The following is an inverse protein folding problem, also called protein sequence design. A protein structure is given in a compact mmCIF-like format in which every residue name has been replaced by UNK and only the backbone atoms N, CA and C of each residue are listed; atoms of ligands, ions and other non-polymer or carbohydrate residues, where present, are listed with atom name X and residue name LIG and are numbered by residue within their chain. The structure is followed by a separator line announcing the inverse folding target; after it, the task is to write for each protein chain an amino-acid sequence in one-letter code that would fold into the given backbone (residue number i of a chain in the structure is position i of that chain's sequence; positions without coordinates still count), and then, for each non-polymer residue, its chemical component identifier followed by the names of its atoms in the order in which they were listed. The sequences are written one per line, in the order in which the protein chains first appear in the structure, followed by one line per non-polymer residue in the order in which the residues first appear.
data_IF_049008043432
#
_entry.id   IF_049008043432
#
_cell.length_a   1.000
_cell.length_b   1.000
_cell.length_c   1.000
_cell.angle_alpha   90.00
_cell.angle_beta   90.00
_cell.angle_gamma   90.00
#
_symmetry.space_group_name_H-M   'P 1'
#
loop_
_entity.id
_entity.type
_entity.pdbx_description
1 polymer ?
#
# COMPACT_ATOMS: atom_id res chain seq x y z
N UNK A 1 10.14 -32.91 -35.23
CA UNK A 1 10.43 -31.01 -35.85
C UNK A 1 9.88 -30.88 -36.59
N UNK A 2 8.74 -30.32 -36.55
CA UNK A 2 8.39 -29.60 -37.62
C UNK A 2 8.25 -27.78 -37.56
N UNK A 3 9.73 -26.98 -38.72
CA UNK A 3 9.94 -25.75 -38.66
C UNK A 3 8.89 -25.24 -39.09
N UNK A 4 8.22 -24.44 -38.20
CA UNK A 4 7.39 -23.27 -38.44
C UNK A 4 7.86 -22.49 -39.44
N UNK A 5 7.92 -22.89 -40.71
CA UNK A 5 8.24 -21.52 -41.37
C UNK A 5 7.96 -20.01 -41.53
N UNK A 6 7.80 -19.39 -40.76
CA UNK A 6 7.76 -18.10 -40.65
C UNK A 6 7.53 -17.36 -42.35
N UNK A 7 6.60 -17.66 -42.95
CA UNK A 7 6.48 -17.10 -44.06
C UNK A 7 6.48 -15.69 -44.19
N UNK A 8 7.25 -15.00 -44.81
CA UNK A 8 7.40 -13.34 -44.91
C UNK A 8 6.25 -13.21 -46.08
N UNK A 9 4.84 -12.63 -45.92
CA UNK A 9 4.34 -12.63 -46.69
C UNK A 9 4.37 -11.42 -47.82
N UNK A 10 4.90 -11.91 -49.36
CA UNK A 10 5.01 -11.17 -50.06
C UNK A 10 3.75 -10.77 -51.19
N UNK A 11 4.18 -9.31 -51.05
CA UNK A 11 2.46 -8.93 -51.90
C UNK A 11 2.07 -9.60 -53.27
N UNK A 12 1.48 -9.96 -53.30
CA UNK A 12 0.47 -10.57 -54.35
C UNK A 12 0.48 -9.82 -55.76
N UNK A 13 0.43 -10.07 -56.49
CA UNK A 13 0.39 -9.09 -58.07
C UNK A 13 -1.45 -8.66 -57.72
N UNK A 14 -1.30 -7.02 -58.11
CA UNK A 14 -2.50 -6.76 -57.70
C UNK A 14 -3.67 -6.63 -58.32
N UNK A 15 -3.74 -8.00 -59.50
CA UNK A 15 -4.90 -8.35 -60.19
C UNK A 15 -5.81 -9.50 -59.28
N UNK A 16 -5.12 -9.60 -57.97
CA UNK A 16 -5.81 -10.60 -57.44
C UNK A 16 -6.39 -9.86 -56.56
N UNK A 17 -5.73 -8.50 -56.03
CA UNK A 17 -7.07 -7.24 -54.95
C UNK A 17 -8.04 -7.35 -56.13
N UNK A 18 -8.19 -6.61 -57.23
CA UNK A 18 -8.86 -5.88 -58.48
C UNK A 18 -9.45 -7.35 -58.47
N UNK A 19 -9.58 -8.42 -58.86
CA UNK A 19 -10.37 -9.83 -58.98
C UNK A 19 -11.67 -10.30 -57.32
N UNK A 20 -10.87 -10.00 -56.82
CA UNK A 20 -11.36 -9.44 -55.22
C UNK A 20 -12.79 -8.70 -55.23
N UNK A 21 -12.29 -7.52 -55.05
CA UNK A 21 -13.15 -6.33 -55.77
C UNK A 21 -14.26 -6.37 -56.43
N UNK A 22 -13.60 -6.96 -57.42
CA UNK A 22 -14.90 -7.72 -58.85
C UNK A 22 -15.51 -8.82 -58.32
N UNK A 23 -15.48 -9.58 -57.28
CA UNK A 23 -16.05 -10.74 -56.85
C UNK A 23 -16.03 -11.51 -57.69
N UNK A 24 -14.52 -11.94 -58.72
CA UNK A 24 -14.19 -12.71 -59.80
C UNK A 24 -14.06 -13.96 -58.90
N UNK A 25 -14.15 -15.30 -59.23
CA UNK A 25 -13.65 -16.21 -58.53
C UNK A 25 -13.62 -16.85 -57.22
N UNK A 26 -14.36 -15.81 -56.27
CA UNK A 26 -14.33 -16.33 -55.22
C UNK A 26 -15.24 -17.31 -54.91
N UNK A 27 -14.62 -17.98 -53.86
CA UNK A 27 -15.11 -19.26 -53.01
C UNK A 27 -15.23 -19.62 -52.00
N UNK A 28 -14.92 -18.55 -51.21
CA UNK A 28 -14.99 -18.43 -49.68
C UNK A 28 -15.77 -17.26 -49.04
N UNK A 29 -16.87 -17.06 -48.06
CA UNK A 29 -17.04 -15.78 -47.24
C UNK A 29 -16.23 -15.86 -46.07
N UNK A 30 -15.91 -14.86 -45.63
CA UNK A 30 -15.66 -14.84 -44.20
C UNK A 30 -16.14 -13.47 -43.62
N UNK A 31 -16.59 -14.20 -42.56
CA UNK A 31 -18.11 -13.64 -41.79
C UNK A 31 -17.34 -12.66 -40.22
N UNK A 32 -17.31 -11.70 -40.09
CA UNK A 32 -16.55 -10.97 -38.60
C UNK A 32 -18.05 -10.12 -38.13
N UNK A 33 -18.73 -10.55 -37.17
CA UNK A 33 -19.92 -9.54 -36.63
C UNK A 33 -20.50 -10.16 -37.57
N UNK A 34 -21.18 -8.55 -38.03
CA UNK A 34 -22.44 -8.49 -39.37
C UNK A 34 -21.52 -8.11 -40.91
N UNK A 35 -20.14 -7.97 -40.82
CA UNK A 35 -19.68 -7.76 -42.00
C UNK A 35 -19.38 -9.19 -42.71
N UNK A 36 -19.30 -9.70 -44.03
CA UNK A 36 -19.32 -10.31 -45.14
C UNK A 36 -18.36 -10.18 -45.82
N UNK A 37 -17.37 -11.48 -46.26
CA UNK A 37 -16.19 -11.02 -47.11
C UNK A 37 -15.82 -12.01 -47.88
N UNK A 38 -16.39 -11.77 -49.26
CA UNK A 38 -15.72 -12.53 -50.49
C UNK A 38 -14.17 -12.54 -50.82
N UNK A 39 -13.72 -13.80 -50.42
CA UNK A 39 -12.68 -14.34 -50.54
C UNK A 39 -11.89 -15.49 -51.17
N UNK A 40 -10.53 -15.64 -52.09
CA UNK A 40 -10.16 -16.51 -52.33
C UNK A 40 -9.73 -17.45 -51.37
N UNK A 41 -9.73 -19.06 -51.58
CA UNK A 41 -9.54 -19.81 -50.68
C UNK A 41 -7.76 -20.11 -50.87
N UNK A 42 -7.34 -19.90 -52.25
CA UNK A 42 -6.22 -20.79 -52.64
C UNK A 42 -5.56 -19.10 -52.03
N UNK A 43 -5.61 -18.16 -52.12
CA UNK A 43 -4.89 -17.23 -51.78
C UNK A 43 -5.19 -17.45 -49.66
N UNK A 44 -5.70 -17.12 -49.46
CA UNK A 44 -5.91 -17.43 -48.00
C UNK A 44 -5.02 -18.40 -47.40
N UNK A 45 -5.25 -19.89 -47.99
CA UNK A 45 -4.66 -20.79 -47.67
C UNK A 45 -2.97 -21.04 -48.10
N UNK A 46 -2.45 -19.58 -49.23
CA UNK A 46 -1.42 -19.59 -49.34
C UNK A 46 -0.53 -18.60 -48.33
N UNK A 47 -1.61 -17.74 -47.89
CA UNK A 47 -0.58 -16.71 -47.14
C UNK A 47 -0.98 -16.55 -45.80
N UNK A 48 -1.92 -17.80 -44.99
CA UNK A 48 -2.06 -17.86 -44.00
C UNK A 48 -2.17 -19.20 -43.50
N UNK A 49 -1.30 -19.71 -42.57
CA UNK A 49 -1.15 -21.23 -42.19
C UNK A 49 -2.75 -21.54 -41.34
N UNK A 50 -3.36 -20.70 -40.68
CA UNK A 50 -4.71 -20.97 -39.84
C UNK A 50 -5.24 -21.83 -40.99
N UNK A 51 -5.48 -20.69 -42.36
CA UNK A 51 -6.55 -20.83 -42.92
C UNK A 51 -6.27 -21.77 -44.14
N UNK A 52 -5.26 -22.26 -44.45
CA UNK A 52 -4.08 -23.30 -44.87
C UNK A 52 -4.37 -25.02 -44.23
N UNK A 53 -4.75 -24.72 -43.28
CA UNK A 53 -5.06 -26.16 -42.03
C UNK A 53 -6.53 -26.34 -42.44
N UNK A 54 -7.38 -25.20 -42.14
CA UNK A 54 -8.74 -25.19 -42.38
C UNK A 54 -9.03 -25.78 -43.16
N UNK A 55 -8.68 -25.47 -44.32
CA UNK A 55 -9.32 -26.12 -45.62
C UNK A 55 -8.70 -27.16 -46.49
N UNK A 56 -7.66 -27.32 -45.55
CA UNK A 56 -7.07 -28.94 -46.44
C UNK A 56 -7.09 -29.97 -45.12
N UNK A 57 -7.48 -29.96 -43.60
CA UNK A 57 -7.69 -30.71 -43.14
C UNK A 57 -9.04 -31.53 -43.29
N UNK A 58 -9.73 -32.30 -42.22
CA UNK A 58 -10.54 -33.16 -42.54
C UNK A 58 -11.81 -32.24 -41.32
N UNK A 59 -11.87 -31.07 -41.45
CA UNK A 59 -12.87 -29.85 -41.05
C UNK A 59 -14.01 -30.14 -40.99
N UNK A 60 -15.69 -29.96 -41.09
CA UNK A 60 -16.60 -29.23 -41.01
C UNK A 60 -16.80 -28.74 -42.15
N UNK A 61 -15.63 -27.05 -42.33
CA UNK A 61 -15.46 -26.20 -42.85
C UNK A 61 -14.89 -26.54 -44.78
N UNK A 62 -14.33 -27.81 -44.61
CA UNK A 62 -14.08 -28.06 -45.32
C UNK A 62 -14.87 -27.77 -46.53
N UNK A 63 -16.18 -28.12 -46.66
CA UNK A 63 -17.31 -28.07 -47.69
C UNK A 63 -18.19 -26.79 -47.32
N UNK A 64 -17.84 -25.82 -46.38
CA UNK A 64 -18.54 -25.02 -46.26
C UNK A 64 -18.00 -23.61 -47.41
N UNK A 65 -19.19 -23.21 -47.62
CA UNK A 65 -18.90 -21.52 -48.33
C UNK A 65 -18.70 -20.44 -47.73
N UNK A 66 -18.60 -20.53 -46.01
CA UNK A 66 -19.08 -19.41 -45.42
C UNK A 66 -17.85 -19.95 -44.04
N UNK A 67 -17.17 -18.81 -43.51
CA UNK A 67 -16.93 -19.40 -41.82
C UNK A 67 -16.60 -17.80 -41.49
N UNK A 68 -17.03 -18.48 -39.83
CA UNK A 68 -17.86 -17.32 -39.33
C UNK A 68 -16.39 -17.26 -38.24
N UNK A 69 -15.67 -15.83 -38.01
CA UNK A 69 -14.71 -15.48 -36.69
C UNK A 69 -15.43 -14.64 -36.39
N UNK A 70 -15.87 -15.29 -34.49
CA UNK A 70 -16.67 -14.57 -33.56
C UNK A 70 -15.49 -13.80 -32.63
N UNK A 71 -14.49 -14.09 -32.45
CA UNK A 71 -13.29 -13.80 -32.03
C UNK A 71 -12.55 -12.40 -32.79
N UNK A 72 -12.93 -11.60 -33.87
CA UNK A 72 -12.31 -10.70 -34.59
C UNK A 72 -13.59 -9.61 -34.80
N UNK A 73 -12.88 -8.18 -34.34
CA UNK A 73 -13.82 -7.30 -35.03
C UNK A 73 -13.99 -7.33 -36.07
N UNK A 74 -15.40 -6.90 -36.60
CA UNK A 74 -15.49 -6.54 -37.77
C UNK A 74 -14.63 -5.34 -38.86
N UNK A 75 -14.25 -4.43 -38.06
CA UNK A 75 -13.02 -3.72 -38.46
C UNK A 75 -11.71 -4.38 -38.93
N UNK A 76 -11.04 -5.23 -37.55
CA UNK A 76 -9.95 -5.54 -37.59
C UNK A 76 -9.84 -6.94 -38.79
N UNK A 77 -10.82 -7.89 -38.37
CA UNK A 77 -11.08 -8.35 -39.81
C UNK A 77 -11.12 -8.02 -41.27
N UNK A 78 -11.14 -6.87 -41.62
CA UNK A 78 -11.02 -6.13 -43.03
C UNK A 78 -9.98 -5.61 -43.63
N UNK A 79 -9.33 -4.95 -42.35
CA UNK A 79 -7.81 -5.20 -42.58
C UNK A 79 -6.70 -5.87 -42.52
N UNK A 80 -7.39 -7.06 -41.75
CA UNK A 80 -6.69 -8.56 -41.88
C UNK A 80 -6.52 -9.25 -43.48
N UNK A 81 -8.17 -9.21 -43.92
CA UNK A 81 -8.34 -9.51 -45.24
C UNK A 81 -7.41 -8.85 -46.18
N UNK A 82 -7.23 -7.70 -46.05
CA UNK A 82 -6.12 -6.62 -47.23
C UNK A 82 -5.44 -6.58 -46.98
N UNK A 83 -4.69 -6.72 -45.69
CA UNK A 83 -3.24 -7.63 -45.26
C UNK A 83 -2.53 -8.61 -46.44
N UNK A 84 -3.44 -9.91 -46.22
CA UNK A 84 -3.42 -11.44 -46.90
C UNK A 84 -3.37 -11.06 -48.18
N UNK A 85 -4.14 -9.62 -48.92
CA UNK A 85 -3.81 -9.38 -50.44
C UNK A 85 -2.81 -8.57 -51.03
N UNK A 86 -2.37 -7.57 -50.21
CA UNK A 86 -1.46 -6.58 -50.21
C UNK A 86 -0.16 -6.99 -49.22
N UNK A 87 0.21 -7.72 -49.02
CA UNK A 87 1.00 -7.96 -47.78
C UNK A 87 1.39 -6.41 -46.94
N UNK A 88 0.24 -5.59 -46.64
CA UNK A 88 0.58 -4.30 -46.20
C UNK A 88 -0.45 -4.02 -45.31
N UNK A 89 -0.49 -3.62 -44.16
CA UNK A 89 -1.19 -2.65 -43.13
C UNK A 89 -0.81 -1.64 -42.21
N UNK A 90 -1.78 -0.84 -41.88
CA UNK A 90 -1.51 0.41 -41.31
C UNK A 90 -1.74 0.14 -39.70
N UNK A 91 -0.64 0.29 -38.54
CA UNK A 91 -0.92 -0.14 -37.43
C UNK A 91 -1.22 1.07 -36.46
N UNK A 92 -1.88 1.13 -36.05
CA UNK A 92 -2.26 2.27 -35.10
C UNK A 92 -2.44 2.18 -33.68
N UNK A 93 -2.35 3.09 -32.57
CA UNK A 93 -2.83 2.81 -31.27
C UNK A 93 -4.65 2.46 -30.87
N UNK A 94 -5.09 2.37 -32.06
CA UNK A 94 -6.84 2.50 -31.93
C UNK A 94 -6.66 0.91 -32.29
N UNK A 95 -6.12 0.32 -33.09
CA UNK A 95 -6.30 -1.18 -33.90
C UNK A 95 -4.85 -1.92 -33.27
N UNK A 96 -3.81 -1.56 -32.61
CA UNK A 96 -2.54 -2.48 -32.52
C UNK A 96 -3.54 -3.55 -31.76
N UNK A 97 -3.91 -3.70 -30.59
CA UNK A 97 -4.32 -4.11 -29.50
C UNK A 97 -5.29 -5.61 -30.01
N UNK A 98 -6.20 -5.44 -30.89
CA UNK A 98 -7.03 -6.03 -31.51
C UNK A 98 -6.38 -6.92 -33.04
N UNK A 99 -5.76 -6.34 -33.30
CA UNK A 99 -4.38 -6.47 -34.27
C UNK A 99 -3.45 -7.65 -33.93
N UNK A 100 -3.39 -7.34 -32.78
CA UNK A 100 -2.16 -8.50 -31.94
C UNK A 100 -2.70 -9.91 -31.53
N UNK A 101 -4.11 -9.73 -30.80
CA UNK A 101 -5.08 -10.82 -30.80
C UNK A 101 -5.03 -11.82 -31.73
N UNK A 102 -5.58 -11.05 -32.60
CA UNK A 102 -6.18 -11.70 -34.13
C UNK A 102 -4.90 -12.27 -34.92
N UNK A 103 -3.89 -11.68 -35.05
CA UNK A 103 -2.37 -12.35 -35.46
C UNK A 103 -1.75 -13.59 -34.92
N UNK A 104 -2.55 -13.19 -33.43
CA UNK A 104 -2.32 -14.96 -33.16
C UNK A 104 -2.97 -15.72 -32.85
N UNK A 105 -4.10 -15.40 -33.05
CA UNK A 105 -5.48 -16.45 -33.67
C UNK A 105 -4.96 -17.17 -35.16
N UNK A 106 -5.31 -16.33 -36.14
CA UNK A 106 -5.09 -16.74 -37.23
C UNK A 106 -3.32 -16.63 -38.02
N UNK A 107 -2.26 -17.16 -36.49
CA UNK A 107 -0.61 -17.81 -36.61
C UNK A 107 -0.01 -16.54 -37.48
N UNK A 108 -0.27 -15.54 -37.48
CA UNK A 108 0.32 -14.65 -38.62
C UNK A 108 1.84 -14.07 -38.09
N UNK A 109 2.41 -14.74 -37.58
CA UNK A 109 3.97 -14.66 -36.62
C UNK A 109 4.60 -12.99 -37.31
N UNK A 110 4.63 -12.89 -38.36
CA UNK A 110 5.57 -11.68 -38.91
C UNK A 110 4.67 -10.36 -38.63
N UNK A 111 3.09 -10.34 -38.81
CA UNK A 111 2.58 -9.46 -37.76
C UNK A 111 2.59 -8.80 -37.20
N UNK A 112 2.40 -9.64 -35.76
CA UNK A 112 2.44 -10.39 -34.37
C UNK A 112 3.88 -9.00 -34.19
N UNK A 113 5.38 -10.03 -35.06
CA UNK A 113 5.99 -9.20 -34.28
C UNK A 113 5.77 -7.78 -34.82
N UNK A 114 5.33 -7.04 -36.12
CA UNK A 114 5.19 -5.82 -36.13
C UNK A 114 4.39 -5.04 -35.09
N UNK A 115 3.81 -5.63 -34.77
CA UNK A 115 2.60 -5.45 -33.63
C UNK A 115 2.88 -4.92 -32.49
N UNK A 116 3.55 -6.11 -31.90
CA UNK A 116 5.04 -5.94 -30.56
C UNK A 116 5.67 -4.94 -30.91
N UNK A 117 6.09 -4.74 -31.63
CA UNK A 117 7.84 -3.45 -32.07
C UNK A 117 6.35 -2.38 -32.33
N UNK A 118 5.68 -2.30 -32.35
CA UNK A 118 4.87 -1.18 -32.36
C UNK A 118 3.87 -0.82 -30.78
N UNK A 119 3.69 -1.80 -30.56
CA UNK A 119 3.29 -1.26 -28.89
C UNK A 119 4.55 -1.11 -27.79
N UNK A 120 5.73 -2.04 -28.17
CA UNK A 120 6.28 -1.54 -27.12
C UNK A 120 7.10 0.26 -27.17
N UNK A 121 6.72 1.08 -28.62
CA UNK A 121 7.09 2.33 -29.00
C UNK A 121 6.05 3.44 -28.44
N UNK A 122 4.72 2.86 -28.16
CA UNK A 122 3.38 3.59 -28.08
C UNK A 122 2.92 3.25 -26.89
N UNK A 123 3.43 2.69 -25.51
CA UNK A 123 2.82 2.39 -24.15
C UNK A 123 2.34 3.68 -23.84
N UNK A 124 1.16 4.11 -23.42
CA UNK A 124 0.82 5.55 -22.58
C UNK A 124 -0.05 4.29 -21.33
N UNK A 125 -0.39 5.80 -20.41
CA UNK A 125 -1.17 5.69 -19.11
C UNK A 125 -2.39 5.23 -19.58
N UNK A 126 -2.98 4.95 -20.57
CA UNK A 126 -4.35 4.89 -21.03
C UNK A 126 -4.65 3.28 -21.31
N UNK A 127 -3.46 2.97 -22.29
CA UNK A 127 -3.45 1.49 -22.75
C UNK A 127 -2.30 0.83 -21.89
N UNK A 128 -2.00 1.30 -20.96
CA UNK A 128 -0.56 0.36 -20.27
C UNK A 128 -1.07 -1.37 -19.69
N UNK A 129 -2.24 -0.78 -18.78
CA UNK A 129 -3.09 -1.90 -17.81
C UNK A 129 -3.53 -3.23 -18.96
N UNK A 130 -4.16 -2.87 -20.40
CA UNK A 130 -4.80 -3.74 -21.40
C UNK A 130 -3.45 -4.02 -21.95
N UNK A 131 -2.39 -3.78 -22.67
CA UNK A 131 -1.04 -4.27 -22.96
C UNK A 131 -0.61 -5.21 -21.89
N UNK A 132 -0.31 -5.13 -20.92
CA UNK A 132 0.57 -5.89 -19.73
C UNK A 132 -0.52 -7.38 -19.81
N UNK A 133 -1.91 -7.41 -19.77
CA UNK A 133 -3.26 -8.25 -19.69
C UNK A 133 -3.01 -9.24 -21.10
N UNK A 134 -2.65 -8.04 -22.20
CA UNK A 134 -2.30 -8.90 -23.66
C UNK A 134 -1.08 -9.61 -23.67
N UNK A 135 -0.16 -9.01 -22.90
CA UNK A 135 1.30 -9.47 -23.37
C UNK A 135 1.16 -10.73 -22.23
N UNK A 136 0.18 -10.78 -21.01
CA UNK A 136 0.78 -11.79 -20.21
C UNK A 136 0.14 -13.35 -20.81
N UNK A 137 -1.28 -12.71 -21.79
CA UNK A 137 -2.60 -13.38 -22.12
C UNK A 137 -1.61 -14.36 -23.70
N UNK A 138 -0.42 -13.85 -24.15
CA UNK A 138 -0.07 -14.54 -25.32
C UNK A 138 1.75 -14.58 -25.11
N UNK A 139 2.10 -14.87 -23.90
CA UNK A 139 3.47 -15.13 -23.43
C UNK A 139 4.43 -13.56 -24.07
N UNK A 140 4.07 -12.91 -24.01
CA UNK A 140 4.58 -11.48 -24.83
C UNK A 140 5.67 -10.96 -23.61
N UNK A 141 7.03 -12.23 -23.66
CA UNK A 141 7.77 -11.05 -22.00
C UNK A 141 8.51 -10.14 -22.08
N UNK A 142 9.08 -9.54 -23.46
CA UNK A 142 9.75 -8.65 -23.62
C UNK A 142 8.30 -7.00 -23.75
N UNK A 143 7.35 -7.25 -24.01
CA UNK A 143 6.45 -6.56 -23.79
C UNK A 143 6.06 -6.24 -22.59
N UNK A 144 5.54 -7.53 -22.04
CA UNK A 144 5.05 -7.42 -20.40
C UNK A 144 5.72 -6.72 -19.83
N UNK A 145 7.40 -6.62 -19.79
CA UNK A 145 8.65 -6.46 -18.99
C UNK A 145 8.50 -5.04 -19.01
N UNK A 146 8.67 -4.45 -20.34
CA UNK A 146 8.33 -2.99 -20.65
C UNK A 146 7.33 -1.98 -20.05
N UNK A 147 5.86 -2.84 -20.51
CA UNK A 147 4.43 -2.28 -19.56
C UNK A 147 4.67 -2.72 -18.46
N UNK A 148 4.96 -3.14 -17.69
CA UNK A 148 4.73 -3.17 -16.21
C UNK A 148 5.91 -2.11 -15.29
N UNK A 149 7.13 -2.03 -15.99
CA UNK A 149 8.43 -0.84 -15.76
C UNK A 149 7.12 0.72 -16.53
N UNK A 150 6.92 0.46 -17.08
CA UNK A 150 5.84 2.06 -17.39
C UNK A 150 4.76 1.86 -16.28
N UNK A 151 3.97 1.29 -16.25
CA UNK A 151 3.06 1.05 -14.86
C UNK A 151 3.99 1.73 -13.18
N UNK A 152 5.10 1.37 -13.20
CA UNK A 152 6.08 1.72 -12.10
C UNK A 152 6.07 3.04 -11.95
N UNK A 153 6.99 3.45 -12.92
CA UNK A 153 7.04 4.89 -13.00
C UNK A 153 6.08 5.87 -12.92
N UNK A 154 4.81 5.39 -13.69
CA UNK A 154 3.73 6.36 -13.98
C UNK A 154 2.28 6.24 -13.12
N UNK A 155 2.79 5.34 -12.01
CA UNK A 155 1.58 5.08 -10.73
C UNK A 155 0.04 5.98 -11.08
N UNK A 156 0.95 7.43 -10.62
CA UNK A 156 0.31 8.57 -10.61
C UNK A 156 -1.22 8.83 -11.71
N UNK A 157 -0.46 8.94 -13.02
CA UNK A 157 -1.65 9.05 -13.84
C UNK A 157 -2.33 7.84 -14.62
N UNK A 158 -1.46 6.54 -14.15
CA UNK A 158 -2.34 5.53 -14.55
C UNK A 158 -3.91 4.99 -13.66
N UNK A 159 -3.68 5.32 -12.03
CA UNK A 159 -4.00 5.92 -11.49
C UNK A 159 -5.52 6.66 -11.66
N UNK A 160 -5.90 7.70 -12.78
CA UNK A 160 -6.93 8.41 -12.64
C UNK A 160 -7.63 7.89 -14.01
N UNK A 161 -7.49 6.67 -15.09
CA UNK A 161 -7.96 6.07 -15.93
C UNK A 161 -8.65 5.13 -15.44
N UNK A 162 -9.98 4.66 -16.45
CA UNK A 162 -11.40 4.07 -15.77
C UNK A 162 -10.44 2.26 -16.25
N UNK A 163 -9.43 2.21 -16.95
CA UNK A 163 -8.46 0.77 -16.68
C UNK A 163 -8.77 0.08 -15.78
N UNK A 164 -8.59 0.57 -14.68
CA UNK A 164 -8.09 0.50 -13.18
C UNK A 164 -8.83 -0.93 -12.87
N UNK A 165 -10.15 -1.52 -13.54
CA UNK A 165 -10.67 -2.68 -13.09
C UNK A 165 -10.18 -3.47 -13.89
N UNK A 166 -9.39 -3.57 -15.12
CA UNK A 166 -8.74 -4.74 -15.86
C UNK A 166 -7.60 -5.23 -15.09
N UNK A 167 -6.91 -4.15 -14.21
CA UNK A 167 -5.70 -4.70 -13.48
C UNK A 167 -5.65 -5.66 -12.64
N UNK A 168 -4.56 -6.95 -12.66
CA UNK A 168 -4.39 -8.09 -11.57
C UNK A 168 -4.04 -8.01 -10.93
N UNK A 169 -4.68 -8.88 -9.74
CA UNK A 169 -3.87 -8.40 -7.79
C UNK A 169 -2.77 -8.67 -7.87
N UNK A 170 -1.74 -9.62 -8.66
CA UNK A 170 -0.72 -9.89 -8.65
C UNK A 170 0.78 -8.62 -9.14
N UNK A 171 -0.03 -7.99 -10.46
CA UNK A 171 0.36 -6.53 -10.61
C UNK A 171 0.34 -5.55 -9.85
N UNK A 172 -1.03 -5.55 -8.94
CA UNK A 172 -0.93 -4.43 -7.92
C UNK A 172 0.05 -4.44 -6.62
N UNK A 173 -0.35 -6.03 -6.30
CA UNK A 173 1.09 -6.12 -5.39
C UNK A 173 2.85 -5.93 -5.91
N UNK A 174 3.18 -6.00 -6.98
CA UNK A 174 4.39 -5.58 -7.44
C UNK A 174 4.55 -4.43 -7.16
N UNK A 175 3.34 -3.78 -7.45
CA UNK A 175 3.92 -1.76 -7.74
C UNK A 175 4.15 -1.31 -6.19
N UNK A 176 2.90 -2.07 -5.06
CA UNK A 176 2.69 -1.45 -3.79
C UNK A 176 4.13 -1.78 -3.37
N UNK A 177 4.53 -2.86 -3.42
CA UNK A 177 5.73 -3.37 -2.76
C UNK A 177 7.30 -2.53 -3.43
N UNK A 178 6.58 -2.08 -4.67
CA UNK A 178 8.22 -0.93 -5.01
C UNK A 178 7.91 0.49 -4.53
N UNK A 179 6.39 0.85 -4.21
CA UNK A 179 6.35 2.15 -4.16
C UNK A 179 6.53 2.27 -2.55
N UNK A 180 7.16 3.79 -2.59
CA UNK A 180 7.83 3.59 -1.16
C UNK A 180 6.71 4.37 -0.30
N UNK A 181 5.74 5.37 -0.82
CA UNK A 181 4.64 6.21 -0.62
C UNK A 181 4.01 5.68 0.05
N UNK A 182 3.90 4.92 1.35
CA UNK A 182 2.39 4.95 2.02
C UNK A 182 0.52 5.80 1.94
N UNK A 183 0.83 6.94 1.28
CA UNK A 183 -0.13 7.45 1.24
C UNK A 183 -0.56 7.44 -0.35
N UNK A 184 0.23 7.22 -1.29
CA UNK A 184 -0.07 6.65 -2.77
C UNK A 184 -0.92 5.61 -2.76
N UNK A 185 -0.11 4.32 -1.88
CA UNK A 185 -0.30 2.94 -1.62
C UNK A 185 -2.05 2.93 -1.53
N UNK A 186 -2.15 3.05 -0.09
CA UNK A 186 -3.66 3.50 0.36
C UNK A 186 -4.61 4.38 -0.91
N UNK A 187 -4.34 5.23 -1.66
CA UNK A 187 -5.09 5.55 -2.70
C UNK A 187 -5.42 4.80 -3.77
N UNK A 188 -4.07 4.31 -4.29
CA UNK A 188 -3.85 3.11 -5.14
C UNK A 188 -5.08 1.87 -5.03
N UNK A 189 -4.58 1.01 -3.84
CA UNK A 189 -5.34 0.30 -3.11
C UNK A 189 -7.08 0.72 -3.54
N UNK A 190 -7.60 1.89 -2.62
CA UNK A 190 -9.29 2.32 -2.54
C UNK A 190 -9.72 2.49 -4.41
N UNK A 191 -8.69 2.90 -4.80
CA UNK A 191 -9.07 2.81 -6.27
C UNK A 191 -9.23 1.93 -6.77
N UNK A 192 -8.15 0.98 -6.97
CA UNK A 192 -8.55 -0.63 -7.67
C UNK A 192 -9.47 -1.11 -6.84
N UNK A 193 -9.72 -0.98 -5.79
CA UNK A 193 -11.38 -2.04 -4.72
C UNK A 193 -12.40 -1.48 -5.94
N UNK A 194 -12.53 -0.54 -5.65
CA UNK A 194 -13.66 0.64 -6.04
C UNK A 194 -14.07 0.15 -7.61
N UNK A 195 -13.03 -0.39 -8.37
CA UNK A 195 -13.07 0.01 -10.06
C UNK A 195 -13.69 -1.60 -10.31
N UNK A 196 -13.73 -2.50 -9.19
CA UNK A 196 -14.77 -3.89 -9.51
C UNK A 196 -15.55 -4.97 -8.33
N UNK A 197 -16.72 -5.18 -8.82
CA UNK A 197 -17.32 -5.93 -7.90
C UNK A 197 -17.04 -7.18 -7.03
N UNK A 198 -16.61 -7.33 -5.92
CA UNK A 198 -15.92 -8.56 -5.08
C UNK A 198 -14.66 -8.59 -4.83
N UNK A 199 -14.48 -6.86 -4.85
CA UNK A 199 -13.16 -6.75 -4.06
C UNK A 199 -12.68 -6.46 -2.69
N UNK A 200 -14.08 -6.18 -2.18
CA UNK A 200 -13.97 -5.76 -0.59
C UNK A 200 -13.22 -6.61 0.38
N UNK A 201 -13.13 -7.86 0.27
CA UNK A 201 -12.44 -8.22 1.35
C UNK A 201 -11.07 -8.62 1.19
N UNK A 202 -10.56 -8.58 0.42
CA UNK A 202 -8.97 -8.37 0.74
C UNK A 202 -8.18 -7.53 0.53
N UNK A 203 -8.87 -6.14 1.38
CA UNK A 203 -8.29 -4.73 2.28
C UNK A 203 -7.09 -5.33 2.72
N UNK A 204 -7.35 -6.08 4.26
CA UNK A 204 -6.91 -6.02 4.62
C UNK A 204 -5.28 -7.16 4.50
N UNK A 205 -5.59 -7.65 3.83
CA UNK A 205 -4.08 -8.70 2.61
C UNK A 205 -3.74 -7.60 2.03
N UNK A 206 -4.37 -6.59 1.45
CA UNK A 206 -3.49 -5.95 0.44
C UNK A 206 -2.90 -4.63 1.34
N UNK A 207 -3.19 -4.03 2.87
CA UNK A 207 -2.62 -3.59 3.63
C UNK A 207 -1.51 -4.14 4.18
N UNK A 208 -1.37 -5.28 4.47
CA UNK A 208 -0.07 -6.02 5.17
C UNK A 208 0.99 -5.57 4.09
N UNK A 209 0.54 -5.33 3.30
CA UNK A 209 1.80 -5.45 1.89
C UNK A 209 2.04 -3.53 1.59
N UNK A 210 1.62 -2.57 2.39
CA UNK A 210 2.04 -1.28 2.59
C UNK A 210 2.20 -0.64 4.09
N UNK A 211 2.04 -1.70 5.06
CA UNK A 211 2.60 -1.10 6.10
C UNK A 211 3.62 -2.00 6.24
N UNK A 212 4.61 -1.26 7.04
CA UNK A 212 6.19 -1.73 7.22
C UNK A 212 5.44 -3.58 7.96
N UNK A 213 6.57 -4.40 7.77
CA UNK A 213 6.40 -6.03 7.98
C UNK A 213 6.43 -5.78 9.77
N UNK A 214 5.17 -6.80 10.53
CA UNK A 214 5.30 -6.64 11.89
C UNK A 214 6.79 -6.72 12.27
N UNK A 215 6.93 -5.34 13.17
CA UNK A 215 7.88 -5.69 13.62
C UNK A 215 7.84 -6.12 15.08
N UNK A 216 8.87 -7.08 14.89
CA UNK A 216 8.65 -7.87 16.07
C UNK A 216 9.38 -6.97 17.86
N UNK A 217 7.91 -7.54 18.27
CA UNK A 217 8.01 -6.19 20.00
C UNK A 217 9.38 -6.34 20.54
N UNK A 218 9.88 -5.59 20.57
CA UNK A 218 10.86 -5.31 21.50
C UNK A 218 10.57 -4.53 22.61
N UNK A 219 11.66 -4.69 23.43
CA UNK A 219 11.33 -3.86 24.51
C UNK A 219 13.07 -2.98 24.95
N UNK A 220 12.26 -1.75 25.52
CA UNK A 220 13.51 -1.16 26.02
C UNK A 220 13.92 -0.39 27.61
N UNK A 221 14.28 -0.97 28.18
CA UNK A 221 15.23 -0.10 29.58
C UNK A 221 15.44 0.56 29.71
N UNK A 222 15.64 1.76 30.81
CA UNK A 222 16.83 2.16 31.30
C UNK A 222 16.75 2.78 32.32
N UNK A 223 17.62 3.15 33.28
CA UNK A 223 18.20 3.28 34.66
C UNK A 223 18.44 4.66 35.23
N UNK A 224 18.41 4.74 36.51
CA UNK A 224 18.33 6.06 36.79
C UNK A 224 20.14 6.72 36.59
N UNK A 225 20.55 5.81 36.23
CA UNK A 225 21.88 6.38 36.09
C UNK A 225 21.95 6.85 34.12
N UNK A 226 21.18 6.57 33.06
CA UNK A 226 21.40 6.97 31.98
C UNK A 226 20.98 5.41 31.15
N UNK A 227 21.69 4.92 31.63
CA UNK A 227 21.68 3.29 31.12
C UNK A 227 21.11 2.62 30.36
N UNK A 228 21.30 2.25 28.92
CA UNK A 228 20.13 1.89 28.48
C UNK A 228 20.32 0.48 28.05
N UNK A 229 18.86 -0.79 27.71
CA UNK A 229 19.61 -1.99 27.21
C UNK A 229 18.01 -2.08 25.98
N UNK A 230 18.33 -2.52 25.07
CA UNK A 230 17.76 -3.12 23.85
C UNK A 230 17.22 -4.24 23.68
N UNK A 231 15.84 -5.19 24.02
CA UNK A 231 15.86 -6.43 23.69
C UNK A 231 14.78 -6.94 22.53
N UNK A 232 15.54 -7.23 21.46
CA UNK A 232 14.68 -7.50 19.98
C UNK A 232 13.75 -8.41 19.56
N UNK A 233 14.10 -9.65 20.54
CA UNK A 233 13.75 -11.01 20.60
C UNK A 233 12.94 -11.07 21.77
N UNK A 234 12.04 -11.50 22.42
CA UNK A 234 11.27 -11.90 23.50
C UNK A 234 11.70 -13.29 23.81
N UNK A 235 11.32 -14.34 22.66
CA UNK A 235 11.20 -15.49 22.84
C UNK A 235 12.66 -16.28 22.99
N UNK A 236 13.95 -15.55 23.04
CA UNK A 236 14.97 -15.46 23.88
C UNK A 236 15.95 -14.06 23.95
N UNK A 237 15.34 -13.79 25.09
CA UNK A 237 15.62 -12.49 25.54
C UNK A 237 17.10 -12.18 25.87
N UNK A 238 17.94 -11.49 25.07
CA UNK A 238 19.32 -10.85 24.79
C UNK A 238 19.01 -9.56 25.04
N UNK A 239 19.65 -8.90 25.94
CA UNK A 239 19.71 -7.44 26.50
C UNK A 239 20.91 -6.79 25.96
N UNK A 240 21.00 -5.96 24.93
CA UNK A 240 22.01 -5.70 24.76
C UNK A 240 22.13 -4.16 25.05
N UNK A 241 23.43 -3.57 25.36
CA UNK A 241 23.28 -1.82 26.01
C UNK A 241 23.51 -1.06 24.61
N UNK A 242 22.30 -0.07 24.59
CA UNK A 242 22.51 0.55 23.44
C UNK A 242 22.68 2.35 23.91
N UNK A 243 23.18 3.27 23.08
CA UNK A 243 23.51 4.42 22.99
C UNK A 243 22.62 5.06 24.60
N UNK A 244 23.36 5.95 25.33
CA UNK A 244 22.61 6.30 26.33
C UNK A 244 22.11 7.73 26.08
N UNK A 245 21.16 8.11 26.09
CA UNK A 245 20.91 10.03 25.94
C UNK A 245 21.83 11.01 25.93
N UNK A 246 21.93 11.64 25.12
CA UNK A 246 23.15 12.66 24.92
C UNK A 246 22.99 12.96 26.05
N UNK A 247 22.56 13.19 27.19
CA UNK A 247 22.61 14.29 28.46
C UNK A 247 22.02 12.73 29.66
N UNK A 248 23.06 13.50 30.70
CA UNK A 248 22.46 12.73 32.14
C UNK A 248 21.12 13.59 32.63
N UNK A 249 20.22 12.93 32.63
CA UNK A 249 18.45 13.56 33.20
C UNK A 249 17.97 12.43 34.34
N UNK A 250 17.00 12.71 34.97
CA UNK A 250 16.69 12.15 35.94
C UNK A 250 15.79 12.47 35.91
N UNK A 251 14.25 11.83 36.15
CA UNK A 251 12.79 12.12 36.22
C UNK A 251 12.48 12.41 35.05
N UNK A 252 12.89 11.93 33.95
CA UNK A 252 12.40 12.15 32.53
C UNK A 252 11.26 11.46 32.72
N UNK A 253 10.26 11.25 31.43
CA UNK A 253 9.12 10.75 30.88
C UNK A 253 9.39 10.03 29.25
N UNK A 254 9.09 8.68 29.15
CA UNK A 254 9.52 7.62 28.41
C UNK A 254 8.27 7.20 27.49
N UNK A 255 8.19 7.00 26.19
CA UNK A 255 7.65 6.45 25.83
C UNK A 255 7.42 5.67 24.18
N UNK A 256 6.68 4.37 23.90
CA UNK A 256 7.01 4.31 22.88
C UNK A 256 6.33 5.15 21.85
N UNK A 257 7.39 4.79 20.34
CA UNK A 257 7.43 5.50 19.45
C UNK A 257 7.53 4.79 17.86
N UNK A 258 6.50 5.05 16.97
CA UNK A 258 7.04 4.17 15.46
C UNK A 258 8.25 3.91 15.67
N UNK A 259 8.78 3.28 15.28
CA UNK A 259 10.60 2.40 15.02
C UNK A 259 11.19 2.96 16.18
N UNK A 260 10.81 3.22 17.57
CA UNK A 260 11.62 3.26 18.72
C UNK A 260 10.83 3.92 19.80
N UNK A 261 11.51 4.95 20.55
CA UNK A 261 10.90 5.29 21.72
C UNK A 261 11.20 6.77 21.75
N UNK A 262 10.62 8.04 22.42
CA UNK A 262 10.76 9.31 22.73
C UNK A 262 11.19 9.46 24.35
N UNK A 263 12.55 10.27 24.63
CA UNK A 263 12.45 10.56 26.14
C UNK A 263 12.13 12.38 26.16
N UNK A 264 11.85 12.85 27.17
CA UNK A 264 11.27 13.97 27.11
C UNK A 264 11.38 14.29 28.55
N UNK A 265 12.31 15.86 29.00
CA UNK A 265 12.26 16.64 29.97
C UNK A 265 13.08 15.47 30.67
N UNK A 266 12.92 16.12 32.14
CA UNK A 266 13.67 15.82 33.27
C UNK A 266 14.25 16.79 34.24
N UNK A 267 15.40 16.37 34.90
CA UNK A 267 15.98 17.03 35.51
C UNK A 267 17.23 16.91 35.37
N UNK A 268 18.13 17.89 35.20
CA UNK A 268 20.24 17.70 34.89
C UNK A 268 20.46 18.79 35.63
N UNK A 269 21.75 18.31 36.33
CA UNK A 269 22.34 19.42 36.85
C UNK A 269 21.57 20.46 37.90
N UNK A 270 20.32 19.73 38.53
CA UNK A 270 19.24 20.59 39.37
C UNK A 270 18.31 21.94 38.62
N UNK A 271 18.33 21.61 37.22
CA UNK A 271 17.57 22.53 36.41
C UNK A 271 16.35 21.48 35.73
N UNK A 272 15.00 22.03 35.90
CA UNK A 272 14.27 21.36 34.80
C UNK A 272 14.67 21.52 33.65
N UNK A 273 14.46 20.45 32.61
CA UNK A 273 14.85 20.07 31.52
C UNK A 273 13.52 20.70 29.96
N UNK A 274 13.85 21.64 29.24
CA UNK A 274 12.63 21.21 27.94
C UNK A 274 12.93 20.17 26.78
N UNK A 275 14.39 19.78 26.69
CA UNK A 275 14.74 18.89 25.72
C UNK A 275 13.93 17.93 25.43
N UNK A 276 13.69 16.80 24.35
CA UNK A 276 13.14 15.87 23.95
C UNK A 276 14.20 15.24 22.57
N UNK A 277 14.22 13.61 22.96
CA UNK A 277 14.51 13.23 21.93
C UNK A 277 14.29 12.10 21.54
N UNK A 278 13.98 11.24 20.26
CA UNK A 278 13.93 10.10 19.82
C UNK A 278 15.03 9.47 19.35
N UNK A 279 14.93 8.02 19.80
CA UNK A 279 15.59 6.81 19.48
C UNK A 279 15.00 6.53 18.41
N UNK A 280 16.04 6.36 17.51
CA UNK A 280 15.50 5.00 16.11
C UNK A 280 16.17 3.44 16.44
N UNK A 281 15.10 2.89 16.69
CA UNK A 281 15.68 1.49 16.92
C UNK A 281 16.53 1.30 15.46
N UNK A 282 15.88 1.32 14.18
CA UNK A 282 16.75 0.54 12.78
C UNK A 282 17.66 0.86 13.06
N UNK A 283 18.50 2.39 13.19
CA UNK A 283 19.99 2.51 12.83
C UNK A 283 20.51 2.84 14.17
N UNK A 284 19.73 2.83 15.65
CA UNK A 284 20.53 2.77 16.72
C UNK A 284 20.49 3.95 17.27
N UNK A 285 20.82 5.08 16.70
CA UNK A 285 20.66 6.50 16.59
C UNK A 285 19.90 7.43 17.39
N UNK A 286 20.17 8.44 18.65
CA UNK A 286 19.40 9.27 18.67
C UNK A 286 19.01 10.42 17.66
N UNK A 287 17.75 11.02 17.71
CA UNK A 287 18.00 12.50 16.82
C UNK A 287 17.17 13.73 18.11
N UNK A 288 17.20 14.82 17.94
CA UNK A 288 16.63 15.95 18.83
C UNK A 288 15.42 16.03 18.11
N UNK A 289 14.63 16.57 18.87
CA UNK A 289 12.98 16.75 18.43
C UNK A 289 12.53 18.02 18.83
N UNK A 290 11.39 19.02 18.29
CA UNK A 290 11.30 20.48 19.29
C UNK A 290 11.30 20.16 20.58
N UNK A 291 12.13 21.24 21.35
CA UNK A 291 11.94 21.41 22.77
C UNK A 291 10.38 21.79 23.16
N UNK A 292 10.03 20.85 24.33
CA UNK A 292 8.77 21.31 24.80
C UNK A 292 8.98 23.10 25.32
N UNK A 293 7.63 23.89 25.51
CA UNK A 293 7.18 24.97 25.93
C UNK A 293 8.04 25.41 26.81
N UNK A 294 7.46 24.04 27.93
CA UNK A 294 7.71 24.30 29.30
C UNK A 294 8.86 23.29 29.63
N UNK A 295 9.99 23.41 30.32
CA UNK A 295 10.71 22.87 31.29
C UNK A 295 10.26 21.99 32.55
N UNK A 296 10.33 20.78 32.50
CA UNK A 296 9.47 20.41 33.27
C UNK A 296 9.93 18.86 33.70
N UNK A 297 9.42 18.07 34.85
CA UNK A 297 10.11 16.84 35.17
C UNK A 297 9.09 15.89 36.06
N UNK A 298 9.20 14.46 35.92
CA UNK A 298 8.03 13.99 36.68
C UNK A 298 6.40 14.02 35.71
N UNK A 299 6.58 14.30 34.88
CA UNK A 299 5.36 14.67 33.90
C UNK A 299 5.21 12.55 33.08
N UNK A 300 4.38 12.68 32.56
CA UNK A 300 3.70 11.79 31.84
C UNK A 300 3.64 11.99 29.58
N UNK A 301 4.64 11.50 29.10
CA UNK A 301 4.51 11.15 28.05
C UNK A 301 4.02 10.10 27.44
N UNK A 302 3.39 10.06 26.21
CA UNK A 302 2.85 9.44 25.58
C UNK A 302 2.14 9.74 23.99
N UNK A 303 2.58 8.85 23.37
CA UNK A 303 2.57 8.62 21.69
C UNK A 303 0.97 8.19 21.41
N UNK A 304 -0.07 9.25 20.84
CA UNK A 304 -0.77 8.55 20.22
C UNK A 304 -1.30 9.43 18.94
N UNK A 305 -2.22 8.85 18.15
CA UNK A 305 -2.65 9.09 16.65
C UNK A 305 -1.50 10.73 16.02
N UNK A 306 -0.20 9.63 15.93
CA UNK A 306 1.10 10.64 15.35
C UNK A 306 1.18 12.42 16.36
N UNK A 307 1.00 11.93 17.86
CA UNK A 307 1.24 13.13 18.36
C UNK A 307 1.53 12.67 19.67
N UNK A 308 2.89 13.74 19.82
CA UNK A 308 3.50 13.01 21.32
C UNK A 308 2.74 13.95 22.33
N UNK A 309 2.13 13.10 23.05
CA UNK A 309 1.23 13.98 24.23
C UNK A 309 2.54 14.53 25.73
N UNK A 310 2.58 15.33 26.29
CA UNK A 310 3.24 15.30 27.61
C UNK A 310 2.21 16.23 28.30
N UNK A 311 2.07 15.63 29.43
CA UNK A 311 0.88 15.62 30.70
C UNK A 311 1.43 16.09 31.77
N UNK A 312 1.45 16.95 32.21
CA UNK A 312 1.37 17.63 33.75
C UNK A 312 3.08 17.54 34.11
N UNK A 313 3.12 17.40 35.34
CA UNK A 313 4.73 17.09 35.82
C UNK A 313 4.58 18.25 36.75
N UNK A 314 6.14 18.64 37.13
CA UNK A 314 6.57 19.63 38.59
C UNK A 314 7.69 20.83 37.59
N UNK A 315 7.28 22.18 37.22
CA UNK A 315 8.43 23.11 37.12
C UNK A 315 9.08 24.16 38.19
N UNK A 316 8.44 23.66 39.53
CA UNK A 316 8.56 24.34 40.20
C UNK A 316 7.11 24.50 41.31
N UNK A 317 6.47 24.33 40.29
CA UNK A 317 4.82 24.29 40.66
C UNK A 317 3.97 22.81 40.19
N UNK A 318 2.68 22.39 40.45
CA UNK A 318 2.41 20.96 40.43
C UNK A 318 1.70 21.54 38.86
N UNK A 319 1.98 21.20 37.76
CA UNK A 319 1.53 21.23 36.34
C UNK A 319 0.42 20.31 36.24
N UNK A 320 -1.09 21.30 35.68
CA UNK A 320 -2.08 20.68 34.96
C UNK A 320 -2.32 21.28 33.16
N UNK A 321 -1.00 21.54 32.98
CA UNK A 321 -0.46 21.86 31.44
C UNK A 321 -0.65 21.05 30.66
N UNK A 322 -0.83 20.87 29.50
CA UNK A 322 -0.86 20.03 27.99
C UNK A 322 -0.20 20.14 27.04
N UNK A 323 0.92 20.02 26.10
CA UNK A 323 1.30 20.16 25.79
C UNK A 323 1.20 18.64 24.40
N UNK A 324 1.23 19.05 23.22
CA UNK A 324 0.88 17.92 21.95
C UNK A 324 2.04 18.33 20.79
N UNK A 325 3.15 17.62 20.99
CA UNK A 325 3.89 17.83 19.61
C UNK A 325 3.49 16.79 18.65
N UNK A 326 2.91 17.79 17.48
CA UNK A 326 2.94 16.98 16.08
C UNK A 326 3.74 16.06 15.43
N UNK A 327 4.01 14.96 15.27
CA UNK A 327 5.21 14.28 15.00
C UNK A 327 5.43 14.62 13.23
N UNK A 328 4.77 14.84 13.17
CA UNK A 328 4.92 15.10 11.39
C UNK A 328 5.24 16.47 10.95
N UNK A 329 5.33 17.38 11.53
CA UNK A 329 5.72 19.17 10.94
C UNK A 329 6.72 19.53 12.19
N UNK A 330 6.58 18.92 13.60
CA UNK A 330 7.59 19.10 14.86
C UNK A 330 7.14 20.03 15.23
N UNK A 331 5.69 20.97 15.63
CA UNK A 331 5.47 21.65 16.27
C UNK A 331 4.16 21.47 17.44
N UNK A 332 4.87 22.33 18.37
CA UNK A 332 4.29 22.14 19.75
C UNK A 332 2.43 23.00 19.92
N UNK A 333 1.52 22.16 20.05
CA UNK A 333 0.46 22.92 20.01
C UNK A 333 0.29 22.93 22.11
N UNK A 334 -0.34 24.18 22.50
CA UNK A 334 -0.81 23.67 23.51
C UNK A 334 -2.00 23.33 23.52
N UNK A 335 -2.78 22.23 24.41
CA UNK A 335 -4.01 21.65 24.44
C UNK A 335 -4.61 22.54 25.40
N UNK A 336 -6.36 22.09 25.77
CA UNK A 336 -6.66 22.18 27.37
C UNK A 336 -6.09 21.56 28.32
N UNK A 337 -6.35 22.57 29.75
CA UNK A 337 -5.66 21.43 30.92
C UNK A 337 -6.32 20.60 31.02
N UNK A 338 -5.26 19.77 32.24
CA UNK A 338 -5.99 18.59 32.62
C UNK A 338 -7.20 19.19 33.85
N UNK A 339 -8.12 18.46 34.11
CA UNK A 339 -8.71 18.78 35.30
C UNK A 339 -8.57 18.88 36.59
N UNK A 340 -7.24 18.32 37.14
CA UNK A 340 -6.76 18.61 38.26
C UNK A 340 -5.33 18.44 37.65
N UNK A 341 -4.64 18.91 38.38
CA UNK A 341 -2.85 19.41 38.36
C UNK A 341 -2.36 17.35 38.76
N UNK A 342 -1.42 17.36 38.23
CA UNK A 342 -0.96 15.81 38.20
C UNK A 342 0.49 16.18 37.69
N UNK A 343 1.06 14.80 39.14
CA UNK A 343 2.47 14.57 38.57
C UNK A 343 3.00 12.81 39.21
N UNK A 344 3.99 12.79 38.51
CA UNK A 344 3.93 11.14 38.50
C UNK A 344 3.00 10.12 38.32
N UNK A 345 2.19 10.94 37.54
CA UNK A 345 1.03 9.89 36.83
C UNK A 345 1.50 9.22 35.37
N UNK A 346 0.50 8.19 35.03
CA UNK A 346 0.97 7.44 33.83
C UNK A 346 0.04 7.83 32.80
N UNK A 347 0.75 7.83 31.74
CA UNK A 347 0.16 8.17 30.56
C UNK A 347 -0.72 6.75 29.47
N UNK A 348 -1.66 6.74 29.43
CA UNK A 348 -1.95 5.68 28.51
C UNK A 348 -2.86 5.60 27.03
N UNK A 349 -2.74 5.26 26.41
CA UNK A 349 -3.69 5.00 25.00
C UNK A 349 -4.37 4.12 25.23
N UNK A 350 -5.84 3.78 24.56
CA UNK A 350 -6.85 3.37 24.28
C UNK A 350 -7.87 3.97 24.16
N UNK A 351 -8.45 2.76 22.67
CA UNK A 351 -9.48 3.36 22.36
C UNK A 351 -9.82 4.30 21.72
N UNK A 352 -8.76 4.93 21.24
CA UNK A 352 -8.80 6.45 20.09
C UNK A 352 -8.35 7.12 21.74
N UNK A 353 -8.55 7.25 22.98
CA UNK A 353 -8.69 8.47 24.02
C UNK A 353 -6.80 8.11 24.83
N UNK A 354 -6.58 9.13 25.54
CA UNK A 354 -5.66 9.11 26.15
C UNK A 354 -6.23 9.33 27.28
N UNK A 355 -5.44 8.60 28.44
CA UNK A 355 -5.89 8.39 29.80
C UNK A 355 -4.04 8.53 30.26
N UNK A 356 -5.01 9.88 32.01
CA UNK A 356 -3.87 9.88 32.86
C UNK A 356 -4.53 9.17 34.20
N UNK A 357 -3.38 8.08 34.13
CA UNK A 357 -4.03 7.59 35.94
C UNK A 357 -2.97 7.98 37.03
N UNK A 358 -3.70 7.54 38.05
CA UNK A 358 -2.38 7.26 39.03
C UNK A 358 -1.63 8.89 40.04
N UNK A 359 -0.56 8.46 39.90
CA UNK A 359 0.12 10.06 40.59
C UNK A 359 -0.23 10.61 42.30
N UNK A 360 -0.17 11.30 42.26
CA UNK A 360 0.09 12.19 43.89
C UNK A 360 -1.53 12.12 43.97
N UNK A 361 -2.07 12.60 43.19
CA UNK A 361 -3.73 12.94 43.65
C UNK A 361 -4.89 12.23 43.21
N UNK A 362 -4.22 10.38 42.85
CA UNK A 362 -5.00 9.34 42.36
C UNK A 362 -6.09 9.83 40.85
N UNK A 363 -5.51 10.47 40.10
CA UNK A 363 -6.32 10.68 39.39
C UNK A 363 -6.48 9.55 38.16
N UNK A 364 -8.19 9.96 37.79
CA UNK A 364 -8.19 8.93 36.21
C UNK A 364 -9.16 9.77 35.70
N UNK A 365 -8.73 10.55 34.08
CA UNK A 365 -8.40 11.78 33.62
C UNK A 365 -8.68 10.95 32.31
N UNK A 366 -9.91 11.14 31.26
CA UNK A 366 -9.82 10.76 29.70
C UNK A 366 -9.81 11.89 28.95
N UNK A 367 -9.05 11.80 28.00
CA UNK A 367 -9.21 13.13 26.85
C UNK A 367 -9.82 12.51 25.45
N UNK A 368 -10.27 13.02 24.72
CA UNK A 368 -10.78 12.89 23.51
C UNK A 368 -10.20 13.65 22.53
N UNK A 369 -8.97 13.25 21.86
CA UNK A 369 -8.84 13.95 20.76
C UNK A 369 -9.41 14.72 19.28
N UNK A 370 -10.73 13.85 19.21
CA UNK A 370 -11.54 14.13 18.33
C UNK A 370 -12.29 15.52 18.77
N UNK A 371 -12.66 15.60 20.02
CA UNK A 371 -13.34 17.22 20.18
C UNK A 371 -12.77 17.68 21.25
N UNK A 372 -11.49 17.60 21.50
CA UNK A 372 -10.25 18.44 22.40
C UNK A 372 -11.24 18.25 24.08
N UNK A 373 -11.52 17.30 24.51
CA UNK A 373 -11.99 17.68 25.78
C UNK A 373 -11.36 16.68 26.64
N UNK A 374 -11.34 16.96 27.91
CA UNK A 374 -11.08 15.88 29.48
C UNK A 374 -12.46 15.83 30.00
N UNK A 375 -12.15 14.69 30.53
CA UNK A 375 -13.54 14.14 31.69
C UNK A 375 -12.81 13.63 32.54
N UNK A 376 -13.19 13.80 34.23
CA UNK A 376 -12.91 13.45 34.86
C UNK A 376 -13.08 11.93 35.12
N UNK A 377 -12.88 10.85 35.44
CA UNK A 377 -13.23 9.65 35.77
C UNK A 377 -13.32 9.08 37.09
N UNK A 378 -13.97 8.24 37.21
CA UNK A 378 -13.83 7.44 39.36
C UNK A 378 -12.47 7.40 38.97
N UNK A 379 -12.27 7.84 40.29
CA UNK A 379 -10.55 7.66 40.77
C UNK A 379 -10.20 6.13 41.52
N UNK A 380 -8.83 5.69 41.52
CA UNK A 380 -8.29 4.35 41.66
C UNK A 380 -8.57 4.52 43.25
N UNK A 381 -8.92 3.33 44.25
CA UNK A 381 -8.87 3.41 45.72
C UNK A 381 -7.17 3.92 46.11
N UNK A 382 -6.25 3.64 46.03
CA UNK A 382 -5.09 4.01 46.63
C UNK A 382 -4.31 4.73 45.70
N UNK A 383 -3.33 5.07 46.46
CA UNK A 383 -2.25 5.98 45.71
C UNK A 383 -1.10 5.41 45.27
N UNK A 384 -1.46 5.46 43.58
CA UNK A 384 -0.33 4.76 42.74
C UNK A 384 0.71 6.03 42.09
N UNK A 385 1.38 6.51 42.78
CA UNK A 385 2.54 7.66 42.80
C UNK A 385 3.88 6.92 42.26
N UNK A 386 3.81 7.64 40.98
CA UNK A 386 4.99 6.77 39.93
C UNK A 386 4.81 5.35 39.65
N UNK A 387 3.69 4.84 39.64
CA UNK A 387 3.27 3.84 39.36
C UNK A 387 3.20 3.41 37.81
N UNK A 388 3.52 2.02 37.43
CA UNK A 388 3.86 2.36 36.13
C UNK A 388 1.91 1.44 35.50
N UNK A 389 1.54 2.02 34.37
CA UNK A 389 0.65 1.58 33.65
C UNK A 389 -0.03 0.56 32.61
N UNK A 390 -0.59 -0.15 32.28
CA UNK A 390 -0.61 -0.84 30.60
C UNK A 390 -2.19 -0.99 30.67
N UNK A 391 -2.57 -1.33 29.11
CA UNK A 391 -3.46 -1.63 28.35
C UNK A 391 -3.68 -3.39 28.75
N UNK A 392 -4.37 -3.84 29.46
CA UNK A 392 -4.57 -5.92 29.42
C UNK A 392 -6.11 -5.98 29.24
N UNK A 393 -6.19 -6.89 28.64
CA UNK A 393 -7.70 -7.32 28.50
C UNK A 393 -8.90 -6.47 28.17
N UNK A 394 -8.69 -4.97 27.81
CA UNK A 394 -9.55 -4.10 27.51
C UNK A 394 -9.42 -3.32 28.66
N UNK A 395 -8.94 -3.37 29.71
CA UNK A 395 -8.86 -2.39 30.79
C UNK A 395 -7.46 -1.45 31.10
N UNK A 396 -7.24 -0.90 32.03
CA UNK A 396 -6.27 -0.15 32.16
C UNK A 396 -6.15 -0.31 33.57
N UNK A 397 -4.79 -1.28 34.27
CA UNK A 397 -4.14 -1.51 35.08
C UNK A 397 -2.46 -0.56 35.45
N UNK A 398 -3.03 -0.51 36.58
CA UNK A 398 -2.02 0.40 37.01
C UNK A 398 -1.22 -0.65 38.62
N UNK A 399 0.07 -0.32 38.18
CA UNK A 399 0.83 -1.30 39.30
C UNK A 399 1.77 -0.49 40.36
N UNK A 400 0.96 -0.29 41.68
CA UNK A 400 1.90 -0.09 42.63
C UNK A 400 2.11 0.87 42.75
N UNK A 401 3.53 1.41 43.13
CA UNK A 401 3.85 3.24 43.34
C UNK A 401 4.79 2.77 44.27
N UNK A 402 5.13 4.45 44.54
CA UNK A 402 6.11 4.82 45.90
C UNK A 402 5.09 4.79 46.78
N UNK A 403 5.63 3.42 47.93
CA UNK A 403 4.68 3.62 49.37
C UNK A 403 3.60 2.51 49.40
N UNK A 404 3.18 2.14 47.55
CA UNK A 404 2.15 1.37 47.69
C UNK A 404 2.36 -0.21 46.41
N UNK A 405 1.68 -1.65 46.61
CA UNK A 405 2.18 -2.48 45.79
C UNK A 405 0.65 -2.76 45.20
N UNK A 406 -0.47 -2.81 46.13
CA UNK A 406 -1.80 -3.07 45.30
C UNK A 406 -1.75 -2.54 43.51
N UNK A 407 -2.19 -3.67 43.14
CA UNK A 407 -2.48 -3.25 41.39
C UNK A 407 -4.48 -3.46 41.58
N UNK A 408 -4.32 -1.80 40.88
CA UNK A 408 -5.84 -1.86 40.49
C UNK A 408 -5.78 -1.87 38.70
N UNK A 409 -6.97 -2.20 38.53
CA UNK A 409 -7.43 -2.07 37.32
C UNK A 409 -9.56 -1.57 37.06
N UNK A 410 -8.49 -0.49 35.96
CA UNK A 410 -9.61 -0.02 35.53
C UNK A 410 -10.53 -0.68 34.34
N UNK A 411 -11.88 -0.12 34.66
CA UNK A 411 -12.87 -0.44 33.16
C UNK A 411 -13.49 0.78 32.63
N UNK A 412 -13.03 1.20 31.22
CA UNK A 412 -13.36 2.07 30.76
C UNK A 412 -15.13 2.36 30.37
N UNK A 413 -15.19 0.87 30.53
CA UNK A 413 -17.03 0.25 29.79
C UNK A 413 -17.82 1.09 30.87
N UNK A 414 -17.26 0.65 32.55
CA UNK A 414 -18.24 0.80 33.48
C UNK A 414 -18.41 1.74 34.74
N UNK A 415 -16.61 2.66 34.00
CA UNK A 415 -16.18 4.05 34.57
C UNK A 415 -15.68 2.92 36.10
N UNK A 416 -14.90 1.80 36.32
CA UNK A 416 -15.25 0.85 37.70
C UNK A 416 -13.66 0.71 38.22
N UNK A 417 -13.72 0.89 39.31
CA UNK A 417 -11.85 0.32 39.75
C UNK A 417 -12.07 -1.26 40.11
N UNK A 418 -10.92 -2.23 40.11
CA UNK A 418 -11.29 -3.59 40.91
C UNK A 418 -9.77 -3.49 41.36
N UNK A 419 -9.42 -4.08 42.72
CA UNK A 419 -8.29 -4.37 43.02
C UNK A 419 -8.05 -6.36 42.47
N UNK A 420 -6.51 -6.71 42.38
CA UNK A 420 -6.07 -7.42 42.20
C UNK A 420 -5.53 -8.24 43.20
N UNK A 421 -6.51 -9.80 43.78
CA UNK A 421 -5.83 -10.04 45.39
C UNK A 421 -4.68 -11.02 45.04
#
# INVERSE_FOLDING_TARGET
PLSIMTQTISSLPAVFLQMKEADEFVDITLVFGKQRIACHKVILAGMCDYFRRMFLTNMLERGSQEVVLKDISASTGVLLVEYLYSGNIDITQLNAQDLLAASEMLLLGALKKKVEDFLLSHTDSVSCISIINLARLYDLKTLLADARSYLHKHVKEVVEFEEMHLLQEGDLIEVLEANASQEENFLFIQKWMRSAEGRTDRFEDLMQHVTDPPKQPSLAVGNIDGEMWLCTDLNTPQWQPIQQPPFQIKYYSACASPGGFVVSGGLSQNSNQRECYSYAAQNGHWNTLSPMPTARRSHSSIYHNHHLYVVGGYDGSYLNSVDALDMRNLQWNHLPPLPQRCVGGAAVSFNDHVYVVGGRHRSCMRFNPRNNTWTSQQRPQFNHYCGPSLVLNGNIVVFGGQGNDSIEEYSPLTDSWSTWT
#
